data_IF_975316224332
#
_entry.id   IF_975316224332
#
_cell.length_a   1.000
_cell.length_b   1.000
_cell.length_c   1.000
_cell.angle_alpha   90.00
_cell.angle_beta   90.00
_cell.angle_gamma   90.00
#
_symmetry.space_group_name_H-M   'P 1'
#
loop_
_entity.id
_entity.type
_entity.pdbx_description
1 polymer ?
#
# COMPACT_ATOMS: atom_id res chain seq x y z
N UNK A 1 -3.54 -17.84 4.36
CA UNK A 1 -3.17 -16.62 3.12
C UNK A 1 -4.30 -16.00 2.58
N UNK A 2 -4.48 -15.19 2.57
CA UNK A 2 -5.99 -14.46 1.95
C UNK A 2 -5.45 -13.44 1.39
N UNK A 3 -6.17 -13.16 0.20
CA UNK A 3 -5.55 -11.68 -0.70
C UNK A 3 -7.33 -10.99 0.02
N UNK A 4 -6.55 -9.69 0.36
CA UNK A 4 -7.25 -8.54 1.29
C UNK A 4 -7.39 -7.31 0.42
N UNK A 5 -8.35 -6.66 0.54
CA UNK A 5 -8.53 -4.81 0.37
C UNK A 5 -8.17 -4.12 1.63
N UNK A 6 -7.88 -2.97 1.74
CA UNK A 6 -7.63 -2.14 2.26
C UNK A 6 -9.79 -2.06 3.21
N UNK A 7 -9.81 -1.50 4.62
CA UNK A 7 -11.13 -1.01 5.32
C UNK A 7 -11.69 0.14 4.00
N UNK A 8 -12.93 -0.30 4.28
CA UNK A 8 -13.48 1.34 3.18
C UNK A 8 -13.72 2.43 3.55
N UNK A 9 -13.26 2.66 4.83
CA UNK A 9 -13.32 3.79 5.89
C UNK A 9 -11.63 4.52 5.97
N UNK A 10 -10.44 4.01 4.98
CA UNK A 10 -8.81 3.92 4.93
C UNK A 10 -9.08 4.21 3.55
N UNK A 11 -9.70 5.14 2.63
CA UNK A 11 -9.69 5.42 1.27
C UNK A 11 -8.20 5.88 0.96
N UNK A 12 -7.52 6.93 1.87
CA UNK A 12 -5.75 7.14 1.46
C UNK A 12 -5.28 6.09 1.28
N UNK A 13 -5.36 5.04 1.64
CA UNK A 13 -4.59 3.26 1.59
C UNK A 13 -4.94 2.83 0.18
N UNK A 14 -5.76 3.56 -0.16
CA UNK A 14 -5.70 2.73 -2.00
C UNK A 14 -4.86 3.64 -2.62
N UNK A 15 -4.71 5.28 -2.36
CA UNK A 15 -4.62 6.21 -3.17
C UNK A 15 -2.38 5.81 -2.90
N UNK A 16 -2.19 5.47 -1.83
CA UNK A 16 -0.47 5.36 -1.73
C UNK A 16 -0.40 3.48 -1.80
N UNK A 17 -1.10 2.83 -1.66
CA UNK A 17 -0.81 1.47 -1.61
C UNK A 17 -0.77 0.97 -2.92
N UNK A 18 0.51 0.80 -3.10
CA UNK A 18 0.66 -0.39 -4.71
C UNK A 18 2.19 0.09 -5.24
N UNK A 19 2.47 -0.68 -6.47
CA UNK A 19 3.72 -0.15 -7.25
C UNK A 19 3.54 1.05 -7.79
N UNK A 20 4.88 1.60 -7.88
CA UNK A 20 5.37 2.76 -8.33
C UNK A 20 6.60 2.65 -9.42
N UNK A 21 6.33 3.69 -10.02
CA UNK A 21 7.45 3.84 -11.13
C UNK A 21 8.03 4.84 -11.09
N UNK A 22 9.59 5.20 -10.29
CA UNK A 22 10.04 6.44 -9.84
C UNK A 22 11.38 6.63 -10.50
N UNK A 23 11.68 8.11 -11.16
CA UNK A 23 12.71 8.52 -11.46
C UNK A 23 13.05 9.57 -10.46
N UNK A 24 14.80 9.42 -10.43
CA UNK A 24 14.63 10.50 -9.44
C UNK A 24 15.89 10.88 -10.55
N UNK A 25 16.14 12.19 -10.16
CA UNK A 25 17.03 13.01 -10.72
C UNK A 25 18.22 13.71 -9.57
N UNK A 26 19.34 12.90 -9.79
CA UNK A 26 20.54 13.87 -8.84
C UNK A 26 20.74 15.50 -9.31
N UNK A 27 21.42 16.37 -8.35
CA UNK A 27 21.91 17.91 -8.46
C UNK A 27 22.82 17.69 -9.34
N UNK A 28 23.51 16.96 -9.95
CA UNK A 28 24.26 17.30 -11.33
C UNK A 28 23.55 16.60 -12.48
N UNK A 29 21.94 16.16 -12.34
CA UNK A 29 21.73 15.91 -13.85
C UNK A 29 21.56 14.54 -13.90
N UNK A 30 21.91 13.42 -13.46
CA UNK A 30 22.05 12.17 -13.44
C UNK A 30 20.88 11.47 -13.26
N UNK A 31 20.04 10.80 -13.91
CA UNK A 31 18.52 10.15 -13.69
C UNK A 31 18.71 8.51 -13.95
N UNK A 32 18.36 7.95 -12.14
CA UNK A 32 17.92 7.24 -11.67
C UNK A 32 16.40 6.39 -11.74
N UNK A 33 16.41 5.21 -12.40
CA UNK A 33 14.46 4.99 -12.94
C UNK A 33 14.60 3.51 -11.60
N UNK A 34 13.53 3.90 -10.52
CA UNK A 34 13.46 2.74 -9.77
C UNK A 34 11.90 2.49 -9.93
N UNK A 35 12.01 1.17 -8.83
CA UNK A 35 10.14 0.62 -8.37
C UNK A 35 10.46 0.49 -7.34
N UNK A 36 9.02 1.69 -7.19
CA UNK A 36 8.54 1.16 -4.98
C UNK A 36 7.30 0.32 -5.49
N UNK A 37 7.02 -0.50 -3.87
CA UNK A 37 6.05 -1.51 -3.79
C UNK A 37 6.07 -0.95 -2.94
N UNK A 38 5.01 -0.38 -2.27
CA UNK A 38 4.31 0.36 -0.55
C UNK A 38 3.07 0.16 -0.54
N UNK A 39 2.76 0.02 0.98
CA UNK A 39 1.54 0.18 1.51
C UNK A 39 1.42 1.08 2.57
N UNK A 40 0.61 1.72 2.85
CA UNK A 40 0.16 1.96 4.22
C UNK A 40 -0.80 1.54 4.88
N UNK A 41 0.13 1.27 6.21
CA UNK A 41 -0.62 0.87 7.53
C UNK A 41 -1.31 1.95 8.28
N UNK A 42 -2.20 2.58 8.72
CA UNK A 42 -2.29 3.49 9.24
C UNK A 42 -1.93 4.98 8.02
N UNK A 43 -1.00 5.94 9.32
CA UNK A 43 -0.06 6.30 8.68
C UNK A 43 1.31 5.92 8.24
N UNK A 44 1.48 4.49 8.69
CA UNK A 44 2.84 4.13 8.55
C UNK A 44 3.24 3.58 7.06
N UNK A 45 3.97 4.27 6.05
CA UNK A 45 4.11 3.63 5.04
C UNK A 45 5.22 2.81 5.32
N UNK A 46 4.94 1.48 4.61
CA UNK A 46 5.88 0.60 4.77
C UNK A 46 6.46 -0.23 3.49
N UNK A 47 7.34 -0.67 3.19
CA UNK A 47 7.58 -1.11 1.46
C UNK A 47 9.09 -1.39 1.30
N UNK A 48 9.41 -1.92 -0.15
CA UNK A 48 10.68 -1.98 -0.62
C UNK A 48 10.83 -1.26 -2.07
N UNK A 49 11.62 -0.83 -2.33
CA UNK A 49 12.02 -0.32 -4.05
C UNK A 49 13.23 -1.34 -4.83
N UNK A 50 13.73 -0.69 -5.79
CA UNK A 50 14.11 -1.34 -6.76
C UNK A 50 14.27 -2.88 -7.04
N UNK A 51 12.98 -3.70 -6.97
CA UNK A 51 13.28 -5.26 -6.84
C UNK A 51 13.33 -5.74 -8.30
N UNK A 52 13.69 -5.33 -9.42
CA UNK A 52 14.07 -5.49 -10.87
C UNK A 52 15.48 -5.47 -11.08
N UNK A 53 15.91 -5.34 -9.81
CA UNK A 53 17.84 -5.38 -9.91
C UNK A 53 17.86 -6.48 -9.18
N UNK A 54 19.28 -7.09 -9.72
CA UNK A 54 20.14 -8.55 -8.86
C UNK A 54 20.03 -8.19 -7.26
N UNK A 55 20.28 -6.67 -6.76
CA UNK A 55 20.60 -6.48 -5.52
C UNK A 55 19.22 -5.88 -4.66
N UNK A 56 19.06 -7.20 -4.05
CA UNK A 56 17.76 -7.18 -3.40
C UNK A 56 17.83 -6.43 -1.70
N UNK A 57 18.78 -5.04 -2.09
CA UNK A 57 18.76 -4.78 -0.35
C UNK A 57 18.59 -2.95 -0.26
N UNK A 58 17.10 -3.24 -0.85
CA UNK A 58 16.10 -1.84 -1.06
C UNK A 58 14.91 -1.84 -0.02
N UNK A 59 15.36 -1.08 1.04
CA UNK A 59 14.20 -1.09 2.17
C UNK A 59 13.30 0.03 1.95
N UNK A 60 12.25 0.34 2.76
CA UNK A 60 11.95 1.45 3.05
C UNK A 60 11.69 1.49 4.92
N UNK A 61 12.78 1.29 5.89
CA UNK A 61 12.42 1.39 6.78
C UNK A 61 12.07 1.94 7.59
N UNK A 62 11.13 3.48 7.42
CA UNK A 62 10.38 4.00 7.71
C UNK A 62 9.47 4.77 6.88
N UNK A 63 8.68 5.12 6.92
CA UNK A 63 7.34 6.10 6.49
C UNK A 63 6.42 6.57 6.87
N UNK A 64 5.93 7.72 6.18
CA UNK A 64 5.01 8.34 7.29
C UNK A 64 3.85 8.87 5.66
N UNK A 65 2.46 8.70 5.73
CA UNK A 65 2.12 9.37 5.16
C UNK A 65 0.61 10.46 6.28
N UNK A 66 0.91 11.44 5.63
CA UNK A 66 0.04 12.74 6.40
C UNK A 66 -0.73 13.73 5.33
N UNK A 67 -1.82 13.38 4.37
CA UNK A 67 -2.09 13.83 2.89
C UNK A 67 -1.90 15.55 3.55
N UNK A 68 -1.06 15.82 2.35
CA UNK A 68 -0.74 15.17 1.31
C UNK A 68 0.32 14.81 1.17
N UNK A 69 1.40 14.98 2.77
CA UNK A 69 2.56 15.06 2.77
C UNK A 69 2.98 13.18 2.61
N UNK A 70 4.50 13.37 2.43
CA UNK A 70 5.34 11.44 2.23
C UNK A 70 6.14 11.65 2.87
N UNK A 71 7.07 10.86 3.51
CA UNK A 71 8.34 10.99 4.29
C UNK A 71 8.16 9.56 4.16
N UNK A 72 9.87 9.21 3.67
CA UNK A 72 10.35 7.75 3.42
C UNK A 72 11.95 7.55 3.65
N UNK A 73 11.98 6.61 4.46
CA UNK A 73 13.90 6.85 5.04
C UNK A 73 13.92 5.38 4.32
N UNK A 74 14.74 5.31 3.35
CA UNK A 74 14.81 3.87 2.56
C UNK A 74 16.69 3.63 3.04
N UNK A 75 17.19 3.01 3.34
CA UNK A 75 18.47 2.08 3.05
C UNK A 75 18.46 1.06 1.91
N UNK A 76 19.65 1.63 1.03
CA UNK A 76 19.91 0.79 -0.02
C UNK A 76 21.51 0.66 -0.08
N UNK A 77 21.61 -0.77 -0.08
CA UNK A 77 23.25 -1.37 0.27
C UNK A 77 23.62 -0.95 1.76
N UNK A 78 24.98 0.37 1.82
CA UNK A 78 25.14 0.54 3.05
C UNK A 78 24.95 1.78 3.62
N UNK A 79 23.57 2.39 2.43
CA UNK A 79 23.52 4.36 2.14
C UNK A 79 22.06 4.21 3.21
N UNK A 80 21.87 5.83 3.47
CA UNK A 80 20.60 5.79 3.79
C UNK A 80 20.21 7.44 3.50
N UNK A 81 18.75 7.07 3.11
CA UNK A 81 18.27 8.32 2.07
C UNK A 81 16.86 8.50 2.88
N UNK A 82 17.06 10.30 2.76
CA UNK A 82 15.45 10.18 3.10
C UNK A 82 14.43 11.48 1.56
N UNK A 83 13.23 10.66 1.97
CA UNK A 83 12.74 11.14 0.79
C UNK A 83 11.44 12.09 1.27
N UNK A 84 11.35 13.01 0.94
CA UNK A 84 10.34 14.37 1.38
C UNK A 84 9.66 14.56 0.04
N UNK A 85 8.15 14.40 0.20
CA UNK A 85 7.43 14.84 -1.17
C UNK A 85 5.78 15.02 -1.00
N UNK A 86 4.72 15.22 -1.41
CA UNK A 86 3.25 14.63 -1.62
C UNK A 86 3.02 13.80 -2.61
N UNK A 87 1.83 13.82 -2.46
CA UNK A 87 0.96 12.99 -3.71
C UNK A 87 -0.08 14.42 -4.24
N UNK A 88 0.09 14.53 -5.37
CA UNK A 88 -1.01 15.56 -6.17
C UNK A 88 -1.15 15.26 -7.66
N UNK A 89 -2.21 15.16 -7.94
CA UNK A 89 -2.78 14.29 -8.98
C UNK A 89 -2.44 13.45 -9.39
N UNK A 90 -3.05 11.73 -8.16
CA UNK A 90 -2.29 10.70 -8.60
C UNK A 90 -0.73 10.47 -8.61
N UNK A 91 0.09 11.21 -8.54
CA UNK A 91 1.61 11.39 -8.92
C UNK A 91 2.06 11.51 -7.59
N UNK A 92 3.16 10.81 -7.05
CA UNK A 92 4.23 11.71 -6.17
C UNK A 92 5.04 12.39 -6.87
N UNK A 93 5.32 13.15 -6.17
CA UNK A 93 6.54 14.50 -6.23
C UNK A 93 7.27 14.94 -4.99
N UNK A 94 8.80 14.90 -4.79
CA UNK A 94 9.63 15.26 -3.98
C UNK A 94 11.08 15.54 -3.93
N UNK A 95 11.54 15.54 -2.88
CA UNK A 95 13.15 15.70 -3.16
C UNK A 95 13.39 14.32 -2.47
N UNK A 96 14.70 13.71 -2.55
CA UNK A 96 15.30 13.38 -1.77
C UNK A 96 17.07 13.56 -1.17
N UNK A 97 17.80 12.75 -0.80
CA UNK A 97 18.66 13.40 0.24
C UNK A 97 19.66 12.46 1.03
N UNK A 98 20.94 11.81 0.39
CA UNK A 98 21.34 10.73 1.22
C UNK A 98 21.72 11.10 2.88
N UNK A 99 21.77 10.95 4.05
CA UNK A 99 22.36 11.14 5.05
C UNK A 99 23.08 11.56 5.43
N UNK A 100 24.62 10.62 4.63
CA UNK A 100 26.23 10.70 5.25
C UNK A 100 26.65 11.59 4.56
N UNK A 101 26.05 12.45 3.41
CA UNK A 101 26.65 13.37 2.71
C UNK A 101 26.18 14.66 1.94
N UNK A 102 26.68 15.20 0.85
CA UNK A 102 25.72 16.08 0.26
C UNK A 102 24.60 15.63 -1.22
N UNK A 103 25.02 14.84 -1.09
CA UNK A 103 23.99 14.09 -2.55
C UNK A 103 23.08 14.50 -2.25
N UNK A 104 21.72 14.25 -3.30
CA UNK A 104 20.53 14.29 -3.25
C UNK A 104 19.66 14.92 -4.65
N UNK A 105 18.77 15.32 -4.62
CA UNK A 105 17.98 15.84 -5.81
C UNK A 105 16.70 15.75 -5.92
N UNK A 106 15.59 15.45 -6.76
CA UNK A 106 14.05 15.20 -7.40
C UNK A 106 13.82 14.27 -7.47
N UNK A 107 12.34 14.02 -6.97
CA UNK A 107 11.93 12.84 -7.24
C UNK A 107 10.62 12.89 -7.87
N UNK A 108 10.02 12.36 -8.94
CA UNK A 108 8.62 11.66 -9.11
C UNK A 108 8.39 10.10 -9.48
N UNK A 109 7.03 9.88 -8.75
CA UNK A 109 6.75 8.46 -8.82
C UNK A 109 5.44 8.75 -9.06
N UNK A 110 5.24 7.46 -10.60
CA UNK A 110 4.08 6.73 -11.37
C UNK A 110 3.14 6.25 -10.64
N UNK A 111 2.09 5.68 -10.79
CA UNK A 111 1.47 4.25 -10.22
C UNK A 111 1.58 3.70 -11.55
N UNK A 112 2.21 2.53 -11.01
CA UNK A 112 2.27 1.24 -12.48
C UNK A 112 0.69 1.20 -12.41
N UNK A 113 0.14 1.35 -13.60
CA UNK A 113 -1.43 0.46 -14.06
C UNK A 113 -0.92 -0.64 -14.15
N UNK A 114 -1.68 -1.68 -13.33
CA UNK A 114 -2.07 -2.80 -13.40
C UNK A 114 -3.32 -3.09 -14.48
N UNK A 115 -3.69 -3.26 -15.60
CA UNK A 115 -4.81 -3.55 -15.97
C UNK A 115 -5.22 -5.10 -15.67
N UNK A 116 -5.25 -5.10 -14.28
CA UNK A 116 -6.17 -6.27 -13.70
C UNK A 116 -7.28 -5.25 -13.98
N UNK A 117 -8.26 -5.79 -15.39
CA UNK A 117 -10.00 -5.86 -14.91
C UNK A 117 -10.45 -6.85 -14.11
N UNK A 118 -10.52 -6.56 -12.62
CA UNK A 118 -10.87 -7.23 -11.93
C UNK A 118 -12.43 -6.54 -12.24
N UNK A 119 -13.72 -7.62 -12.70
CA UNK A 119 -14.70 -7.33 -12.64
C UNK A 119 -15.37 -6.35 -11.33
N UNK A 120 -15.66 -5.13 -11.55
CA UNK A 120 -16.18 -4.70 -10.29
C UNK A 120 -17.44 -5.36 -9.71
N UNK A 121 -17.48 -6.43 -10.23
CA UNK A 121 -18.88 -7.41 -9.57
C UNK A 121 -18.29 -8.79 -8.82
N UNK A 122 -17.07 -8.51 -8.35
CA UNK A 122 -17.10 -9.23 -6.82
C UNK A 122 -17.56 -8.43 -5.80
N UNK A 123 -18.74 -9.46 -5.18
CA UNK A 123 -18.92 -8.52 -4.28
C UNK A 123 -17.44 -8.92 -2.89
N UNK A 124 -17.51 -7.64 -2.18
CA UNK A 124 -16.21 -7.86 -1.08
C UNK A 124 -17.23 -7.64 -0.04
N UNK A 125 -16.63 -8.36 1.40
CA UNK A 125 -17.01 -7.91 2.46
C UNK A 125 -16.43 -7.75 3.44
N UNK A 126 -16.32 -7.05 4.79
CA UNK A 126 -15.63 -6.54 5.60
C UNK A 126 -15.24 -7.58 6.45
N UNK A 127 -14.18 -7.66 6.73
CA UNK A 127 -13.72 -8.99 7.64
C UNK A 127 -13.30 -8.39 8.69
N UNK A 128 -14.19 -8.66 10.11
CA UNK A 128 -13.82 -8.00 11.31
C UNK A 128 -12.99 -8.89 12.42
N UNK A 129 -12.44 -8.54 12.93
CA UNK A 129 -11.77 -9.54 13.93
C UNK A 129 -12.08 -8.66 15.65
N UNK A 130 -12.14 -9.95 16.27
CA UNK A 130 -12.80 -9.76 17.74
C UNK A 130 -11.87 -10.85 18.80
N UNK A 131 -12.22 -10.38 19.66
CA UNK A 131 -11.61 -11.36 21.28
C UNK A 131 -12.47 -12.25 21.26
N UNK A 132 -12.45 -13.39 21.03
CA UNK A 132 -13.90 -14.41 21.70
C UNK A 132 -13.67 -14.59 23.28
N UNK A 133 -15.34 -13.88 23.76
CA UNK A 133 -15.36 -14.02 25.25
C UNK A 133 -14.74 -14.90 26.17
N UNK A 134 -14.90 -16.11 25.39
CA UNK A 134 -14.92 -17.70 26.24
C UNK A 134 -13.20 -18.08 26.48
N UNK A 135 -13.14 -18.23 25.05
CA UNK A 135 -11.53 -18.93 24.61
C UNK A 135 -10.56 -17.45 24.97
N UNK A 136 -10.79 -16.46 24.87
CA UNK A 136 -10.04 -15.27 24.70
C UNK A 136 -9.16 -15.37 23.72
N UNK A 137 -9.12 -15.87 22.89
CA UNK A 137 -8.81 -15.87 21.29
C UNK A 137 -8.83 -15.52 20.45
N UNK A 138 -8.09 -14.68 19.42
CA UNK A 138 -8.80 -13.74 18.20
C UNK A 138 -9.77 -14.96 17.35
N UNK A 139 -10.81 -14.38 17.12
CA UNK A 139 -11.64 -14.92 16.10
C UNK A 139 -12.07 -13.63 15.02
N UNK A 140 -12.76 -14.52 13.82
CA UNK A 140 -12.82 -13.63 12.77
C UNK A 140 -14.01 -13.53 12.06
N UNK A 141 -14.61 -13.02 11.45
CA UNK A 141 -16.01 -13.02 10.85
C UNK A 141 -15.91 -11.84 9.40
N UNK A 142 -16.77 -12.36 8.63
CA UNK A 142 -16.97 -11.70 7.13
C UNK A 142 -18.93 -11.23 7.40
N UNK A 143 -18.95 -9.93 6.92
CA UNK A 143 -20.01 -9.91 6.61
C UNK A 143 -21.43 -8.99 7.93
N UNK A 144 -21.01 -9.23 8.73
CA UNK A 144 -22.09 -9.07 9.86
C UNK A 144 -22.03 -8.09 10.69
N UNK A 145 -22.66 -6.99 10.11
CA UNK A 145 -23.31 -5.36 11.33
C UNK A 145 -23.41 -6.00 12.61
N UNK A 146 -23.83 -6.48 12.99
CA UNK A 146 -24.02 -7.36 14.51
C UNK A 146 -22.79 -7.81 15.51
N UNK A 147 -21.27 -8.03 14.26
CA UNK A 147 -20.09 -8.20 14.66
C UNK A 147 -19.98 -6.56 16.07
N UNK A 148 -20.88 -6.32 17.44
CA UNK A 148 -20.81 -5.27 18.29
C UNK A 148 -19.61 -5.04 18.72
N UNK A 149 -18.12 -6.06 18.95
CA UNK A 149 -17.77 -5.88 19.77
C UNK A 149 -16.29 -5.74 18.73
N UNK A 150 -16.40 -5.93 17.30
CA UNK A 150 -15.17 -6.57 16.67
C UNK A 150 -14.65 -5.09 15.85
N UNK A 151 -13.31 -5.41 15.84
CA UNK A 151 -12.72 -3.99 14.61
C UNK A 151 -12.50 -4.56 13.48
N UNK A 152 -12.35 -3.68 12.04
CA UNK A 152 -12.62 -4.28 10.81
C UNK A 152 -11.21 -4.02 10.68
N UNK A 153 -10.89 -5.23 10.15
CA UNK A 153 -9.57 -5.60 9.70
C UNK A 153 -8.84 -5.45 7.99
N UNK A 154 -10.00 -5.85 7.55
CA UNK A 154 -10.12 -5.22 6.06
C UNK A 154 -11.78 -5.85 4.99
N UNK A 155 -11.24 -5.88 3.74
CA UNK A 155 -12.15 -6.47 2.98
C UNK A 155 -11.59 -8.09 2.35
N UNK A 156 -12.36 -8.22 2.23
CA UNK A 156 -12.11 -10.14 1.30
C UNK A 156 -13.07 -10.18 0.30
N UNK A 157 -12.36 -10.42 -0.55
CA UNK A 157 -13.84 -11.26 -1.79
C UNK A 157 -14.65 -12.25 -1.22
N UNK A 158 -16.01 -12.44 -1.74
CA UNK A 158 -16.55 -13.48 -1.91
C UNK A 158 -17.23 -13.91 -2.58
N UNK A 159 -17.19 -15.42 -2.91
CA UNK A 159 -17.43 -16.00 -3.89
C UNK A 159 -18.91 -15.23 -4.73
N UNK A 160 -19.44 -14.87 -5.44
CA UNK A 160 -20.62 -14.21 -5.99
C UNK A 160 -21.77 -15.42 -5.82
N UNK A 161 -22.18 -14.87 -5.07
CA UNK A 161 -24.00 -15.54 -5.17
C UNK A 161 -24.41 -15.45 -6.34
N UNK A 162 -24.06 -15.82 -7.51
CA UNK A 162 -24.56 -15.77 -8.78
C UNK A 162 -26.55 -16.60 -8.35
N UNK A 163 -27.55 -16.33 -8.03
CA UNK A 163 -28.60 -16.87 -7.98
C UNK A 163 -28.72 -18.52 -8.57
N UNK A 164 -28.73 -19.15 -8.23
CA UNK A 164 -29.67 -20.56 -8.44
C UNK A 164 -30.15 -20.35 -9.43
N UNK A 165 -30.12 -20.03 -10.93
CA UNK A 165 -31.49 -20.07 -11.76
C UNK A 165 -32.54 -21.42 -11.24
N UNK A 166 -33.31 -20.77 -10.01
CA UNK A 166 -34.92 -21.32 -10.01
C UNK A 166 -35.49 -22.45 -11.32
N UNK A 167 -34.83 -23.99 -11.62
CA UNK A 167 -35.80 -24.51 -12.44
C UNK A 167 -36.97 -24.06 -12.06
N UNK A 168 -37.46 -23.14 -13.02
CA UNK A 168 -38.96 -23.59 -13.15
C UNK A 168 -39.56 -24.42 -14.01
N UNK A 169 -40.54 -25.55 -13.86
CA UNK A 169 -41.07 -26.79 -14.33
C UNK A 169 -41.63 -26.42 -16.05
#
# INVERSE_FOLDING_TARGET
>A
LFFALPPADEPQVGEISGRWSCEATHHDGTIDFLHWEITLVGHTIVGRFDQDTDYRFAWITEGSFHDPLILLNAEYIDAQYQLRGKLSEGFLEGTWRHLEDDDGGTWQAKPVSFNMSVDPLLDTATLFVYEDALSHQQAWQVGDPQAKNGSVLCRVWIPGTRYRHKTDE
#
